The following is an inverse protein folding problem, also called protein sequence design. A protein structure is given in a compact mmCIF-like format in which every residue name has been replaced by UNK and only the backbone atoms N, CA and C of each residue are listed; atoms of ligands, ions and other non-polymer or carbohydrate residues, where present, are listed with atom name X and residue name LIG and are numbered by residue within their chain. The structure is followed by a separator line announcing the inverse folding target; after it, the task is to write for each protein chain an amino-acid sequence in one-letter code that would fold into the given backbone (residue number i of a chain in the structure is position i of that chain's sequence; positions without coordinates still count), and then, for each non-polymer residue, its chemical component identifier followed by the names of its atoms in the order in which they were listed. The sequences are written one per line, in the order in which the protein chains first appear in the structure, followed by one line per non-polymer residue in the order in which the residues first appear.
data_IF_549670756015
#
_entry.id   IF_549670756015
#
_cell.length_a   1.000
_cell.length_b   1.000
_cell.length_c   1.000
_cell.angle_alpha   90.00
_cell.angle_beta   90.00
_cell.angle_gamma   90.00
#
_symmetry.space_group_name_H-M   'P 1'
#
loop_
_entity.id
_entity.type
_entity.pdbx_description
1 polymer ?
#
# COMPACT_ATOMS: atom_id res chain seq x y z
N UNK A 1 24.77 -17.78 1.53
CA UNK A 1 23.35 -17.69 1.47
C UNK A 1 22.78 -16.61 0.62
N UNK A 2 21.79 -17.28 0.28
CA UNK A 2 20.88 -16.50 -1.29
C UNK A 2 20.64 -14.97 -0.53
N UNK A 3 20.87 -14.31 -1.10
CA UNK A 3 20.45 -12.61 -1.36
C UNK A 3 18.95 -12.41 -0.85
N UNK A 4 18.39 -13.46 -0.14
CA UNK A 4 16.72 -13.04 0.36
C UNK A 4 16.17 -11.96 1.04
N UNK A 5 15.32 -11.31 0.09
CA UNK A 5 14.63 -10.36 0.52
C UNK A 5 14.95 -9.42 1.93
N UNK A 6 15.95 -9.15 2.06
CA UNK A 6 16.30 -8.08 2.88
C UNK A 6 15.51 -6.64 2.72
N UNK A 7 15.12 -6.18 3.93
CA UNK A 7 14.36 -4.55 3.52
C UNK A 7 16.08 -4.00 3.71
N UNK A 8 15.83 -3.33 2.09
CA UNK A 8 16.85 -2.44 2.12
C UNK A 8 16.63 -1.25 2.81
N UNK A 9 15.37 -0.28 2.77
CA UNK A 9 14.60 0.67 3.15
C UNK A 9 13.23 0.74 3.58
N UNK A 10 13.05 1.53 4.67
CA UNK A 10 11.53 1.69 5.09
C UNK A 10 11.11 3.01 4.93
N UNK A 11 9.83 2.77 4.27
CA UNK A 11 9.06 4.63 4.05
C UNK A 11 8.37 4.71 5.82
N UNK A 12 7.96 5.47 6.36
CA UNK A 12 7.55 5.89 7.67
C UNK A 12 6.77 7.08 7.10
N UNK A 13 5.10 7.22 7.63
CA UNK A 13 4.37 8.61 7.55
C UNK A 13 4.04 8.32 8.74
N UNK A 14 4.05 9.48 9.64
CA UNK A 14 3.33 9.61 10.97
C UNK A 14 2.38 10.77 10.95
N UNK A 15 1.52 10.62 11.29
CA UNK A 15 0.59 11.72 11.30
C UNK A 15 0.31 11.94 13.08
N UNK A 16 0.19 13.03 12.98
CA UNK A 16 0.21 14.05 13.96
C UNK A 16 -1.18 14.93 14.03
N UNK A 17 -1.78 15.94 14.80
CA UNK A 17 -2.45 16.60 15.13
C UNK A 17 -2.58 17.39 14.13
N UNK A 18 -1.36 18.34 14.29
CA UNK A 18 -0.91 18.80 13.25
C UNK A 18 -0.29 19.04 12.03
N UNK A 19 1.02 18.25 12.19
CA UNK A 19 1.96 17.88 10.87
C UNK A 19 1.88 16.22 10.89
N UNK A 20 2.29 16.07 9.85
CA UNK A 20 2.43 14.73 9.11
C UNK A 20 4.10 14.69 8.65
N UNK A 21 4.78 13.09 9.41
CA UNK A 21 6.00 13.55 9.06
C UNK A 21 6.49 12.08 8.14
N UNK A 22 7.38 12.36 7.35
CA UNK A 22 8.01 11.77 6.06
C UNK A 22 9.11 10.99 6.33
N UNK A 23 9.88 10.07 6.93
CA UNK A 23 11.38 9.36 7.10
C UNK A 23 11.41 8.81 6.23
N UNK A 24 12.79 8.02 5.73
CA UNK A 24 13.30 6.84 5.27
C UNK A 24 14.55 6.51 6.34
N UNK A 25 14.36 5.11 6.55
CA UNK A 25 15.38 4.05 6.92
C UNK A 25 16.05 3.26 6.57
N UNK A 26 17.17 2.92 7.08
CA UNK A 26 17.57 1.96 6.40
C UNK A 26 17.23 0.66 7.02
N UNK A 27 17.84 -0.72 6.85
CA UNK A 27 17.18 -2.22 7.02
C UNK A 27 17.83 -2.15 8.46
N UNK A 28 18.63 -0.97 9.51
CA UNK A 28 18.70 -1.56 11.01
C UNK A 28 17.81 0.04 11.48
N UNK A 29 16.58 0.20 10.83
CA UNK A 29 15.87 1.39 11.31
C UNK A 29 16.80 2.73 11.44
N UNK A 30 17.42 3.04 10.92
CA UNK A 30 18.44 4.28 11.59
C UNK A 30 17.85 5.03 9.98
N UNK A 31 17.56 6.30 10.73
CA UNK A 31 17.12 7.41 10.03
C UNK A 31 18.47 7.99 8.85
N UNK A 32 18.01 8.05 7.10
CA UNK A 32 18.86 8.02 6.43
C UNK A 32 18.80 9.84 6.68
N UNK A 33 20.28 10.33 6.51
CA UNK A 33 20.48 11.71 6.90
C UNK A 33 19.62 12.54 5.39
N UNK A 34 18.76 13.83 5.61
CA UNK A 34 17.85 14.35 4.10
C UNK A 34 17.12 14.03 4.16
N UNK A 35 16.22 13.06 4.32
CA UNK A 35 15.37 11.91 4.24
C UNK A 35 14.01 11.50 4.90
N UNK A 36 14.18 13.30 5.73
CA UNK A 36 13.21 13.99 6.59
C UNK A 36 12.08 14.90 6.19
N UNK A 37 11.03 14.76 5.72
CA UNK A 37 10.39 15.90 5.43
C UNK A 37 9.07 16.19 6.06
N UNK A 38 8.72 17.34 6.69
CA UNK A 38 7.71 17.95 7.79
C UNK A 38 6.50 18.84 6.73
N UNK A 39 5.45 18.30 6.87
CA UNK A 39 3.94 18.94 6.07
C UNK A 39 3.55 19.21 7.06
N UNK A 40 2.45 20.23 7.09
CA UNK A 40 1.97 20.94 8.05
C UNK A 40 0.53 20.83 7.57
N UNK A 41 -0.89 20.25 8.63
CA UNK A 41 -1.90 19.96 8.14
C UNK A 41 -2.87 21.70 8.25
N UNK A 42 -3.50 21.84 6.69
CA UNK A 42 -4.73 22.99 7.31
C UNK A 42 -5.04 23.55 8.28
N UNK A 43 -5.87 22.77 9.26
CA UNK A 43 -6.50 22.77 10.34
C UNK A 43 -5.94 21.67 11.54
N UNK A 44 -5.66 22.06 12.69
CA UNK A 44 -5.33 20.78 13.68
C UNK A 44 -6.53 19.50 14.02
N UNK A 45 -6.27 18.17 13.32
CA UNK A 45 -7.15 17.00 13.46
C UNK A 45 -7.29 16.44 15.01
N UNK A 46 -8.45 16.16 15.37
CA UNK A 46 -8.42 15.32 16.52
C UNK A 46 -7.99 14.36 16.24
N UNK A 47 -7.42 12.99 17.48
CA UNK A 47 -7.36 11.71 17.74
C UNK A 47 -8.21 10.88 16.41
N UNK A 48 -9.24 11.15 16.43
CA UNK A 48 -10.18 9.66 15.44
C UNK A 48 -9.48 10.36 13.55
N UNK A 49 -9.39 11.64 13.95
CA UNK A 49 -9.35 12.33 12.51
C UNK A 49 -8.11 11.96 11.88
N UNK A 50 -7.05 12.28 12.67
CA UNK A 50 -5.80 11.57 12.73
C UNK A 50 -5.08 10.32 12.53
N UNK A 51 -6.70 9.41 12.58
CA UNK A 51 -5.88 8.16 12.77
C UNK A 51 -6.58 7.69 11.12
N UNK A 52 -8.29 8.09 10.53
CA UNK A 52 -8.86 8.19 9.65
C UNK A 52 -7.65 8.19 8.77
N UNK A 53 -7.05 9.72 8.44
CA UNK A 53 -6.52 10.04 7.22
C UNK A 53 -4.49 9.33 7.45
N UNK A 54 -4.49 8.76 8.48
CA UNK A 54 -3.26 7.58 8.31
C UNK A 54 -3.63 6.56 7.25
N UNK A 55 -4.95 5.69 7.78
CA UNK A 55 -5.59 4.54 7.07
C UNK A 55 -5.79 5.54 5.31
N UNK A 56 -6.07 6.58 5.14
CA UNK A 56 -6.61 6.73 3.88
C UNK A 56 -4.97 6.57 3.17
N UNK A 57 -4.42 7.09 4.00
CA UNK A 57 -2.83 7.38 3.71
C UNK A 57 -2.03 6.51 3.39
N UNK A 58 -2.22 5.40 3.95
CA UNK A 58 -1.92 3.71 4.31
C UNK A 58 -2.58 3.20 2.89
N UNK A 59 -3.97 3.40 2.43
CA UNK A 59 -4.66 2.74 1.75
C UNK A 59 -4.08 3.46 0.06
N UNK A 60 -3.86 4.67 0.19
CA UNK A 60 -2.85 5.02 -0.98
C UNK A 60 -2.00 4.72 -1.35
N UNK A 61 -0.98 4.89 -0.58
CA UNK A 61 0.47 3.66 -0.71
C UNK A 61 0.11 2.36 -1.08
N UNK A 62 -0.46 1.75 -0.67
CA UNK A 62 -0.86 0.62 -1.16
C UNK A 62 -0.76 0.06 -2.50
N UNK A 63 -1.91 1.13 -2.74
CA UNK A 63 -2.55 1.61 -4.24
C UNK A 63 -1.32 1.49 -5.00
N UNK A 64 -0.51 2.61 -5.35
CA UNK A 64 0.37 3.08 -5.80
C UNK A 64 1.35 2.25 -5.83
N UNK A 65 1.86 1.69 -4.50
CA UNK A 65 2.62 0.43 -4.83
C UNK A 65 2.28 -1.51 -5.50
N UNK A 66 1.30 -0.92 -5.68
CA UNK A 66 0.09 -2.15 -6.45
C UNK A 66 0.34 -2.28 -7.61
N UNK A 67 0.20 -0.63 -7.89
CA UNK A 67 0.23 -0.24 -9.49
C UNK A 67 1.89 -0.38 -9.95
N UNK A 68 2.91 -0.16 -9.39
CA UNK A 68 4.27 -0.02 -9.25
C UNK A 68 4.87 -1.70 -9.64
N UNK A 69 4.45 -1.93 -8.46
CA UNK A 69 4.81 -3.56 -8.40
C UNK A 69 4.16 -4.19 -9.15
N UNK A 70 4.79 -4.66 -10.12
CA UNK A 70 3.26 -5.55 -11.21
C UNK A 70 3.18 -7.06 -10.11
N UNK A 71 2.14 -7.15 -9.68
CA UNK A 71 1.96 -8.21 -8.35
C UNK A 71 1.92 -8.85 -10.02
N UNK A 72 2.45 -9.87 -9.67
CA UNK A 72 2.15 -11.07 -10.92
C UNK A 72 0.57 -11.67 -10.27
N UNK A 73 -0.89 -11.05 -11.15
CA UNK A 73 -1.90 -11.62 -11.14
C UNK A 73 -1.82 -13.05 -11.93
N UNK A 74 -2.23 -14.05 -10.42
CA UNK A 74 -1.87 -15.55 -10.72
C UNK A 74 -1.47 -16.00 -12.61
N UNK A 75 -0.19 -15.83 -12.92
CA UNK A 75 -0.16 -16.35 -14.03
C UNK A 75 0.49 -18.12 -13.94
N UNK A 76 -0.50 -18.89 -14.41
CA UNK A 76 -0.69 -20.04 -14.68
C UNK A 76 -1.06 -20.82 -13.13
N UNK A 77 -2.30 -21.63 -13.34
CA UNK A 77 -2.29 -22.83 -12.64
C UNK A 77 -3.89 -23.48 -12.22
N UNK A 78 -4.59 -22.82 -13.08
CA UNK A 78 -6.14 -23.17 -12.91
C UNK A 78 -7.14 -23.11 -14.31
N UNK A 79 -7.74 -24.20 -14.88
CA UNK A 79 -8.60 -24.14 -15.76
C UNK A 79 -9.44 -22.73 -15.45
N UNK A 80 -9.65 -22.13 -16.83
CA UNK A 80 -10.71 -21.18 -16.48
C UNK A 80 -11.89 -21.56 -15.97
N UNK A 81 -12.47 -20.89 -15.40
CA UNK A 81 -13.93 -21.44 -14.86
C UNK A 81 -15.05 -21.08 -16.91
N UNK A 82 -15.52 -22.53 -16.79
CA UNK A 82 -15.96 -22.86 -17.82
C UNK A 82 -17.35 -22.26 -17.49
N UNK A 83 -17.62 -20.90 -18.08
CA UNK A 83 -19.15 -20.26 -17.55
C UNK A 83 -20.10 -21.29 -18.79
N UNK A 84 -20.94 -22.23 -18.11
CA UNK A 84 -21.44 -23.14 -18.61
C UNK A 84 -23.00 -22.35 -19.01
N UNK A 85 -23.15 -21.53 -20.23
CA UNK A 85 -23.94 -21.09 -20.74
C UNK A 85 -25.27 -22.13 -20.82
N UNK A 86 -26.07 -22.26 -19.87
CA UNK A 86 -27.73 -22.52 -19.71
C UNK A 86 -28.05 -22.18 -21.16
N UNK A 87 -27.75 -22.36 -22.05
CA UNK A 87 -28.85 -22.70 -23.20
C UNK A 87 -29.76 -24.15 -23.18
N UNK A 88 -30.95 -24.10 -22.68
CA UNK A 88 -31.73 -24.69 -22.59
C UNK A 88 -32.65 -24.20 -23.99
N UNK A 89 -32.88 -25.18 -24.90
CA UNK A 89 -33.84 -24.89 -26.20
C UNK A 89 -34.92 -25.36 -26.35
N UNK A 90 -36.27 -24.55 -26.49
CA UNK A 90 -37.40 -24.70 -26.22
C UNK A 90 -38.24 -26.15 -27.01
N UNK A 91 -38.55 -27.01 -26.47
CA UNK A 91 -38.73 -28.03 -27.04
C UNK A 91 -40.48 -28.11 -27.07
N UNK A 92 -41.07 -28.03 -27.60
CA UNK A 92 -42.40 -28.45 -28.21
C UNK A 92 -43.97 -28.35 -27.12
#
# INVERSE_FOLDING_TARGET
MSERDNIERRITVEYGRRYVYLTMHDSSAKLLPHREELFQQPFPLTRSESADEAEDCWQACYQHISDAVVFPLQGDGGPAAESTEDDSPPSG
#
